data_IF_068597691566
#
_entry.id   IF_068597691566
#
_cell.length_a   1.000
_cell.length_b   1.000
_cell.length_c   1.000
_cell.angle_alpha   90.00
_cell.angle_beta   90.00
_cell.angle_gamma   90.00
#
_symmetry.space_group_name_H-M   'P 1'
#
loop_
_entity.id
_entity.type
_entity.pdbx_description
1 polymer ?
#
# COMPACT_ATOMS: atom_id res chain seq x y z
N UNK A 1 3.14 -14.33 -3.89
CA UNK A 1 2.76 -13.32 -3.02
C UNK A 1 2.48 -12.50 -4.01
N UNK A 2 1.37 -11.79 -4.08
CA UNK A 2 1.46 -10.33 -5.23
C UNK A 2 1.76 -9.65 -4.32
N UNK A 3 2.15 -8.84 -5.39
CA UNK A 3 2.75 -7.19 -4.96
C UNK A 3 1.79 -6.31 -3.53
N UNK A 4 0.47 -6.76 -4.13
CA UNK A 4 -0.36 -6.13 -3.26
C UNK A 4 -0.92 -6.71 -1.49
N UNK A 5 -0.51 -7.75 -1.66
CA UNK A 5 -0.17 -8.54 -0.47
C UNK A 5 1.35 -8.51 0.53
N UNK A 6 2.13 -7.90 0.00
CA UNK A 6 3.36 -7.26 0.52
C UNK A 6 3.11 -6.19 0.96
N UNK A 7 2.70 -5.15 0.02
CA UNK A 7 2.46 -3.64 0.56
C UNK A 7 1.00 -3.91 1.43
N UNK A 8 -0.29 -4.73 1.64
CA UNK A 8 -1.01 -4.51 2.95
C UNK A 8 -0.34 -4.83 4.23
N UNK A 9 0.71 -5.49 3.87
CA UNK A 9 1.66 -6.25 4.98
C UNK A 9 2.54 -4.96 5.83
N UNK A 10 2.77 -4.83 4.96
CA UNK A 10 3.60 -3.48 4.80
C UNK A 10 3.22 -2.00 5.67
N UNK A 11 1.55 -2.10 5.02
CA UNK A 11 0.61 -0.94 5.70
C UNK A 11 0.69 -1.01 7.29
N UNK A 12 0.17 -2.43 7.34
CA UNK A 12 -0.04 -3.00 8.74
C UNK A 12 0.79 -2.91 9.58
N UNK A 13 1.95 -3.38 9.83
CA UNK A 13 3.53 -3.18 10.05
C UNK A 13 3.44 -2.00 10.31
N UNK A 14 3.25 -0.69 9.31
CA UNK A 14 4.45 0.56 9.54
C UNK A 14 3.30 1.58 10.52
N UNK A 15 1.89 1.06 9.81
CA UNK A 15 0.86 1.48 10.79
C UNK A 15 0.79 1.29 12.53
N UNK A 16 1.24 -0.13 12.88
CA UNK A 16 1.18 -0.09 13.96
C UNK A 16 2.40 -0.43 14.79
N UNK A 17 3.51 0.01 14.29
CA UNK A 17 5.07 1.04 14.96
C UNK A 17 4.59 2.36 14.56
N UNK A 18 3.72 2.95 14.44
CA UNK A 18 3.78 4.52 13.61
C UNK A 18 5.51 4.58 13.21
N UNK A 19 6.22 4.20 12.85
CA UNK A 19 7.40 4.41 12.40
C UNK A 19 7.74 4.61 11.26
N UNK A 20 8.48 6.03 10.65
CA UNK A 20 8.04 6.73 9.72
C UNK A 20 9.10 6.01 8.50
N UNK A 21 10.14 5.49 8.94
CA UNK A 21 10.94 4.41 7.74
C UNK A 21 9.82 3.74 7.64
N UNK A 22 9.02 2.29 8.31
CA UNK A 22 8.39 1.56 7.86
C UNK A 22 7.53 2.36 6.48
N UNK A 23 6.48 3.42 7.21
CA UNK A 23 5.62 3.58 6.29
C UNK A 23 5.94 4.32 5.02
N UNK A 24 7.65 5.01 4.74
CA UNK A 24 8.23 4.91 3.75
C UNK A 24 8.19 3.68 2.99
N UNK A 25 8.95 2.60 3.50
CA UNK A 25 9.07 1.61 2.67
C UNK A 25 7.71 1.02 2.01
N UNK A 26 6.26 0.66 2.77
CA UNK A 26 5.11 0.33 2.38
C UNK A 26 4.36 1.29 1.64
N UNK A 27 4.78 2.44 1.52
CA UNK A 27 4.27 3.71 0.37
C UNK A 27 5.18 3.26 -0.64
N UNK A 28 6.43 3.03 -0.59
CA UNK A 28 7.48 2.80 -1.97
C UNK A 28 6.80 1.13 -2.68
N UNK A 29 6.58 0.10 -1.58
CA UNK A 29 5.54 -1.08 -1.96
C UNK A 29 4.63 -1.17 -2.67
N UNK A 30 3.47 -0.10 -2.44
CA UNK A 30 2.37 0.31 -2.92
C UNK A 30 2.33 0.79 -4.14
N UNK A 31 3.50 1.55 -4.19
CA UNK A 31 3.79 2.42 -5.58
C UNK A 31 3.90 1.47 -6.69
N UNK A 32 4.75 0.55 -6.29
CA UNK A 32 5.61 -0.58 -7.03
C UNK A 32 4.03 -1.88 -7.37
N UNK A 33 3.24 -2.13 -6.59
CA UNK A 33 2.27 -2.65 -6.46
C UNK A 33 1.30 -2.31 -7.49
N UNK A 34 0.96 -0.98 -7.16
CA UNK A 34 0.44 -0.09 -8.53
C UNK A 34 0.79 -0.25 -9.94
N UNK A 35 2.31 0.26 -9.83
CA UNK A 35 2.76 -0.04 -11.41
C UNK A 35 2.46 -1.58 -11.94
N UNK A 36 2.66 -2.83 -10.97
CA UNK A 36 2.85 -4.04 -11.79
C UNK A 36 1.34 -4.14 -11.74
N UNK A 37 0.15 -3.42 -11.64
CA UNK A 37 -1.13 -4.01 -11.79
C UNK A 37 -1.72 -3.11 -12.87
N UNK A 38 -0.88 -1.88 -13.03
CA UNK A 38 -1.43 -1.58 -14.70
C UNK A 38 -0.81 -1.83 -15.82
N UNK A 39 0.33 -2.74 -15.48
CA UNK A 39 1.26 -4.01 -16.55
C UNK A 39 0.40 -4.97 -16.80
N UNK A 40 -0.17 -5.59 -15.60
CA UNK A 40 -1.08 -6.42 -15.86
C UNK A 40 -2.33 -6.61 -16.28
N UNK A 41 -3.11 -5.06 -15.96
CA UNK A 41 -4.10 -4.45 -16.42
C UNK A 41 -4.29 -4.49 -18.09
N UNK A 42 -3.27 -4.27 -18.40
CA UNK A 42 -3.20 -3.78 -19.75
C UNK A 42 -3.50 -5.28 -20.82
N UNK A 43 -3.00 -6.52 -20.08
CA UNK A 43 -2.81 -7.89 -20.71
C UNK A 43 -3.81 -8.74 -20.15
N UNK A 44 -4.09 -8.37 -19.06
CA UNK A 44 -5.63 -9.42 -18.06
C UNK A 44 -6.51 -9.62 -19.32
N UNK A 45 -7.24 -11.02 -19.11
CA UNK A 45 -8.38 -11.43 -19.42
C UNK A 45 -9.56 -10.96 -18.47
N UNK A 46 -10.59 -11.07 -18.60
CA UNK A 46 -12.06 -10.63 -17.91
C UNK A 46 -12.50 -11.16 -16.65
N UNK A 47 -11.33 -12.39 -16.55
CA UNK A 47 -11.53 -12.98 -15.09
C UNK A 47 -10.13 -11.96 -14.10
N UNK A 48 -9.37 -12.03 -14.60
CA UNK A 48 -8.15 -11.32 -14.09
C UNK A 48 -8.59 -9.95 -14.15
N UNK A 49 -9.09 -9.30 -14.97
CA UNK A 49 -9.52 -7.93 -14.97
C UNK A 49 -10.46 -7.85 -13.39
N UNK A 50 -11.27 -8.46 -12.78
CA UNK A 50 -11.84 -8.50 -11.77
C UNK A 50 -11.07 -8.43 -10.40
N UNK A 51 -10.17 -9.49 -10.43
CA UNK A 51 -9.01 -10.42 -9.37
C UNK A 51 -8.23 -8.73 -9.58
N UNK A 52 -8.08 -7.72 -10.51
CA UNK A 52 -7.39 -6.47 -10.24
C UNK A 52 -7.90 -5.26 -9.83
N UNK A 53 -9.57 -5.39 -10.02
CA UNK A 53 -10.57 -4.31 -9.54
C UNK A 53 -10.44 -4.40 -7.73
N UNK A 54 -10.42 -5.60 -7.41
CA UNK A 54 -10.78 -5.83 -6.04
C UNK A 54 -9.02 -5.40 -5.24
N UNK A 55 -8.11 -5.72 -6.37
CA UNK A 55 -6.39 -5.76 -5.83
C UNK A 55 -6.35 -4.16 -5.56
N UNK A 56 -6.68 -3.19 -6.86
CA UNK A 56 -6.82 -1.92 -6.73
C UNK A 56 -7.76 -0.77 -5.46
N UNK A 57 -8.77 -1.87 -5.24
CA UNK A 57 -9.61 -1.23 -3.97
C UNK A 57 -8.67 -1.24 -2.88
N UNK A 58 -8.39 -2.93 -2.53
CA UNK A 58 -7.10 -2.55 -1.42
C UNK A 58 -6.21 -1.96 -1.51
N UNK A 59 -5.56 -1.92 -2.73
CA UNK A 59 -3.95 -1.24 -2.72
C UNK A 59 -4.93 0.60 -2.61
N UNK A 60 -5.60 0.97 -2.58
CA UNK A 60 -6.11 2.57 -2.35
C UNK A 60 -6.53 2.49 -1.40
N UNK A 61 -7.41 1.57 -0.52
CA UNK A 61 -7.58 1.57 1.28
C UNK A 61 -6.28 1.36 1.87
N UNK A 62 -5.21 0.75 1.62
CA UNK A 62 -3.90 0.69 2.17
C UNK A 62 -3.20 1.95 1.46
N UNK A 63 -3.33 2.63 1.26
CA UNK A 63 -2.62 3.95 0.70
C UNK A 63 -2.99 5.24 1.30
N UNK A 64 -4.46 5.11 1.90
CA UNK A 64 -5.28 6.01 2.91
C UNK A 64 -4.92 5.50 3.78
N UNK A 65 -4.50 4.49 4.79
CA UNK A 65 -3.95 4.14 5.87
C UNK A 65 -2.78 4.56 6.31
N UNK A 66 -1.84 4.30 5.27
CA UNK A 66 -0.37 4.85 5.17
C UNK A 66 -0.25 6.34 5.46
N UNK A 67 -0.83 7.07 4.90
CA UNK A 67 -1.20 8.70 4.68
C UNK A 67 -1.71 9.19 5.85
N UNK A 68 -2.30 8.92 6.57
CA UNK A 68 -3.00 9.00 8.16
C UNK A 68 -2.29 8.51 9.02
N UNK A 69 -1.35 7.31 8.74
CA UNK A 69 -0.64 6.69 10.23
C UNK A 69 0.81 8.13 9.73
N UNK A 70 1.03 8.41 8.25
CA UNK A 70 2.52 9.22 7.88
C UNK A 70 2.24 10.13 8.75
N UNK A 71 0.65 11.09 8.94
CA UNK A 71 0.85 12.11 9.79
C UNK A 71 0.90 11.91 11.06
N UNK A 72 0.49 10.97 11.66
CA UNK A 72 0.20 10.41 13.10
C UNK A 72 1.55 10.12 13.82
N UNK A 73 2.21 9.24 12.96
CA UNK A 73 4.02 9.28 12.95
C UNK A 73 4.51 10.74 12.87
N UNK A 74 4.50 11.58 12.01
CA UNK A 74 5.38 13.02 11.71
C UNK A 74 4.92 14.07 12.92
N UNK A 75 3.46 13.71 13.59
CA UNK A 75 2.89 14.50 14.95
C UNK A 75 3.42 14.25 16.37
N UNK A 76 3.93 12.87 16.32
CA UNK A 76 4.12 11.85 17.40
C UNK A 76 5.87 11.91 17.18
N UNK A 77 6.62 12.01 16.44
CA UNK A 77 7.74 12.70 16.27
C UNK A 77 8.09 14.10 16.55
N UNK A 78 7.33 14.94 16.78
CA UNK A 78 7.49 16.89 16.96
C UNK A 78 6.96 16.86 18.67
N UNK A 79 6.96 16.04 19.34
CA UNK A 79 6.28 15.71 20.53
C UNK A 79 7.33 15.20 21.80
N UNK A 80 8.39 14.67 21.21
CA UNK A 80 9.59 14.30 21.96
C UNK A 80 10.81 15.03 21.64
#
# INVERSE_FOLDING_TARGET
MSAVQQAQQAVQQAQASANPQQLQQAQQQMQQAQQQMQQVQSQATAEQNQQLQQAQQQLQQAQQSVQQSQQQAAQQNQQQ
#
